data_IF_202382838157
#
_entry.id   IF_202382838157
#
_cell.length_a   1.000
_cell.length_b   1.000
_cell.length_c   1.000
_cell.angle_alpha   90.00
_cell.angle_beta   90.00
_cell.angle_gamma   90.00
#
_symmetry.space_group_name_H-M   'P 1'
#
loop_
_entity.id
_entity.type
_entity.pdbx_description
1 polymer ?
#
# COMPACT_ATOMS: atom_id res chain seq x y z
N UNK A 1 -7.33 9.09 7.66
CA UNK A 1 -5.83 8.64 7.15
C UNK A 1 -5.87 7.23 8.34
N UNK A 2 -5.06 6.02 8.13
CA UNK A 2 -4.97 5.20 9.22
C UNK A 2 -3.93 5.16 9.23
N UNK A 3 -2.53 5.68 10.28
CA UNK A 3 -1.03 5.20 10.20
C UNK A 3 -0.97 4.16 8.94
N UNK A 4 -0.01 3.84 8.83
CA UNK A 4 0.23 2.33 8.02
C UNK A 4 0.88 1.12 8.87
N UNK A 5 1.29 1.95 10.18
CA UNK A 5 1.59 0.86 11.29
C UNK A 5 0.24 0.87 11.99
N UNK A 6 -0.67 -0.01 11.38
CA UNK A 6 -1.41 -1.09 12.09
C UNK A 6 -0.66 -1.68 13.28
N UNK A 7 -0.56 -0.72 14.28
CA UNK A 7 -0.55 -1.26 15.67
C UNK A 7 -1.11 -2.56 16.01
N UNK A 8 -0.77 -4.04 15.47
CA UNK A 8 -1.58 -5.04 16.30
C UNK A 8 -2.08 -4.85 17.53
N UNK A 9 -3.43 -4.89 17.31
CA UNK A 9 -4.40 -4.98 18.63
C UNK A 9 -3.79 -5.82 19.65
N UNK A 10 -2.78 -6.87 19.38
CA UNK A 10 -2.57 -7.51 20.58
C UNK A 10 -1.05 -8.33 20.02
N UNK A 11 0.24 -7.28 20.15
CA UNK A 11 0.89 -8.16 20.22
C UNK A 11 2.22 -8.57 20.65
N UNK A 12 1.29 -8.69 21.88
CA UNK A 12 1.92 -10.05 23.04
C UNK A 12 1.56 -10.84 22.78
N UNK A 13 0.26 -11.52 22.15
CA UNK A 13 -0.34 -12.85 22.00
C UNK A 13 0.78 -13.77 20.53
N UNK A 14 1.55 -12.71 20.49
CA UNK A 14 2.35 -13.78 19.61
C UNK A 14 3.28 -14.39 20.25
N UNK A 15 3.29 -15.85 19.91
CA UNK A 15 4.46 -17.12 20.69
C UNK A 15 5.80 -16.64 20.17
N UNK A 16 6.58 -16.49 21.05
CA UNK A 16 7.93 -16.34 20.54
C UNK A 16 8.76 -16.81 21.10
N UNK A 17 9.99 -17.44 20.12
CA UNK A 17 11.42 -18.10 20.24
C UNK A 17 12.40 -16.52 20.14
N UNK A 18 13.70 -16.84 21.23
CA UNK A 18 14.13 -16.01 21.21
C UNK A 18 15.73 -16.54 19.78
N UNK A 19 15.99 -15.13 19.00
CA UNK A 19 16.76 -15.76 17.64
C UNK A 19 17.91 -16.61 18.66
N UNK A 20 18.36 -16.20 19.41
CA UNK A 20 19.76 -16.63 19.89
C UNK A 20 19.99 -18.26 19.55
N UNK A 21 18.68 -18.57 20.15
CA UNK A 21 18.35 -19.94 20.53
C UNK A 21 18.07 -20.92 19.10
N UNK A 22 18.12 -20.38 17.95
CA UNK A 22 18.83 -21.30 16.48
C UNK A 22 19.87 -21.01 16.30
N UNK A 23 19.60 -22.36 15.14
CA UNK A 23 21.29 -22.48 14.16
C UNK A 23 21.94 -21.35 14.02
N UNK A 24 23.21 -21.20 14.09
CA UNK A 24 24.04 -19.99 13.34
C UNK A 24 24.34 -20.36 12.34
N UNK A 25 24.52 -22.14 12.23
CA UNK A 25 24.57 -22.64 10.93
C UNK A 25 23.67 -22.28 9.44
N UNK A 26 24.31 -21.63 8.62
CA UNK A 26 23.53 -20.85 7.42
C UNK A 26 24.09 -22.30 6.10
N UNK A 27 23.32 -23.19 6.35
CA UNK A 27 23.02 -24.87 5.81
C UNK A 27 22.26 -24.33 4.07
N UNK A 28 21.71 -23.45 3.70
CA UNK A 28 21.63 -23.51 2.41
C UNK A 28 21.67 -22.18 1.63
N UNK A 29 23.57 -21.62 1.52
CA UNK A 29 23.73 -20.66 0.76
C UNK A 29 23.26 -20.54 -0.43
N UNK A 30 22.72 -19.58 -0.70
CA UNK A 30 22.32 -18.73 -1.95
C UNK A 30 22.92 -17.82 -2.20
N UNK A 31 23.08 -17.25 -3.48
CA UNK A 31 23.59 -15.98 -3.88
C UNK A 31 23.32 -14.91 -3.52
N UNK A 32 23.98 -13.23 -2.69
CA UNK A 32 23.11 -12.70 -2.15
C UNK A 32 21.99 -11.47 -3.58
N UNK A 33 21.78 -12.32 -4.56
CA UNK A 33 21.04 -11.54 -5.58
C UNK A 33 19.87 -12.42 -5.45
N UNK A 34 19.96 -13.61 -5.16
CA UNK A 34 19.10 -14.98 -4.86
C UNK A 34 18.02 -14.27 -3.73
N UNK A 35 18.39 -13.93 -2.51
CA UNK A 35 17.92 -13.71 -1.30
C UNK A 35 17.25 -12.63 -1.63
N UNK A 36 15.90 -12.88 -1.44
CA UNK A 36 14.42 -12.03 -1.83
C UNK A 36 14.44 -10.66 -0.76
N UNK A 37 15.12 -11.16 0.86
CA UNK A 37 14.93 -9.91 1.99
C UNK A 37 15.99 -9.16 1.72
N UNK A 38 16.70 -9.17 1.19
CA UNK A 38 18.20 -8.97 1.20
C UNK A 38 18.21 -7.02 0.60
N UNK A 39 18.70 -6.27 1.27
CA UNK A 39 18.85 -5.02 0.77
C UNK A 39 20.35 -4.69 0.73
N UNK A 40 21.07 -4.82 1.17
CA UNK A 40 22.37 -5.12 1.57
C UNK A 40 22.85 -5.56 2.15
N UNK A 41 24.55 -6.14 2.20
CA UNK A 41 25.10 -6.68 3.45
C UNK A 41 26.68 -6.00 3.20
N UNK A 42 27.03 -5.78 4.56
CA UNK A 42 28.82 -5.14 4.58
C UNK A 42 29.29 -6.57 6.06
N UNK A 43 30.41 -5.74 5.99
CA UNK A 43 31.02 -6.50 7.90
C UNK A 43 30.03 -5.99 8.78
N UNK A 44 29.57 -4.75 8.72
CA UNK A 44 29.10 -3.83 10.04
C UNK A 44 27.63 -4.48 10.19
N UNK A 45 26.92 -3.63 8.88
CA UNK A 45 25.64 -3.91 8.29
C UNK A 45 24.71 -5.06 7.73
N UNK A 46 23.75 -5.65 7.96
CA UNK A 46 23.10 -5.84 6.96
C UNK A 46 21.51 -5.48 7.11
N UNK A 47 21.28 -5.12 5.94
CA UNK A 47 19.77 -4.51 5.90
C UNK A 47 18.82 -5.46 5.19
N UNK A 48 17.83 -5.39 5.30
CA UNK A 48 16.47 -6.93 5.32
C UNK A 48 15.73 -5.88 4.82
N UNK A 49 14.91 -6.26 3.58
CA UNK A 49 13.63 -5.83 3.26
C UNK A 49 12.61 -5.89 4.08
N UNK A 50 11.49 -4.87 4.56
CA UNK A 50 10.02 -5.72 4.63
C UNK A 50 9.32 -6.15 3.63
N UNK A 51 8.55 -7.25 4.24
CA UNK A 51 7.21 -7.38 3.68
C UNK A 51 6.54 -6.46 2.07
N UNK A 52 6.60 -4.64 3.36
CA UNK A 52 5.91 -4.17 2.54
C UNK A 52 6.61 -3.81 0.66
N UNK A 53 8.02 -4.00 0.40
CA UNK A 53 8.14 -4.58 -0.77
C UNK A 53 7.87 -5.33 -1.65
N UNK A 54 7.34 -6.04 -1.66
CA UNK A 54 6.92 -6.91 -2.26
C UNK A 54 5.25 -6.89 -2.07
N UNK A 55 4.85 -6.47 -1.24
CA UNK A 55 3.32 -6.50 -1.07
C UNK A 55 3.14 -4.96 -2.08
N UNK A 56 3.98 -3.86 -2.06
CA UNK A 56 4.02 -3.19 -2.83
C UNK A 56 3.99 -3.14 -4.17
N UNK A 57 4.70 -4.18 -5.36
CA UNK A 57 5.22 -4.46 -6.24
C UNK A 57 4.22 -5.60 -6.88
N UNK A 58 3.76 -6.30 -5.84
CA UNK A 58 2.49 -7.71 -6.37
C UNK A 58 1.42 -7.01 -6.21
N UNK A 59 0.98 -6.16 -5.48
CA UNK A 59 -0.89 -5.56 -5.37
C UNK A 59 -0.82 -3.96 -5.10
N UNK A 60 0.23 -3.48 -4.68
CA UNK A 60 -0.48 -2.04 -5.09
C UNK A 60 -0.07 -1.30 -6.31
N UNK A 61 0.89 -1.38 -6.89
CA UNK A 61 1.24 -1.04 -8.41
C UNK A 61 0.38 -1.58 -9.44
N UNK A 62 0.04 -2.72 -9.44
CA UNK A 62 -0.83 -3.64 -10.24
C UNK A 62 -1.91 -2.75 -9.80
N UNK A 63 -2.56 -2.49 -8.81
CA UNK A 63 -4.13 -1.85 -8.74
C UNK A 63 -4.19 -0.76 -8.60
N UNK A 64 -3.18 0.14 -9.06
CA UNK A 64 -3.12 1.43 -9.32
C UNK A 64 -2.85 1.71 -10.90
N UNK A 65 -2.22 0.45 -11.50
CA UNK A 65 -2.09 0.54 -12.61
C UNK A 65 -3.84 0.07 -13.65
N UNK A 66 -4.48 -0.94 -12.69
CA UNK A 66 -5.69 -1.25 -13.11
C UNK A 66 -6.73 -0.37 -13.20
N UNK A 67 -6.73 0.88 -12.15
CA UNK A 67 -7.73 1.32 -11.71
C UNK A 67 -7.15 2.95 -12.94
N UNK A 68 -6.36 3.12 -12.98
CA UNK A 68 -5.88 3.77 -14.10
C UNK A 68 -6.18 3.72 -15.24
N UNK A 69 -6.25 2.58 -15.93
CA UNK A 69 -6.71 2.10 -17.40
C UNK A 69 -8.18 1.74 -17.26
N UNK A 70 -9.07 1.58 -16.33
CA UNK A 70 -10.44 1.49 -15.92
C UNK A 70 -11.16 2.92 -16.55
N UNK A 71 -9.88 3.57 -15.51
CA UNK A 71 -10.34 5.13 -15.35
C UNK A 71 -10.96 5.51 -16.89
N UNK A 72 -9.78 5.73 -17.76
CA UNK A 72 -9.54 6.11 -18.81
C UNK A 72 -10.41 5.11 -20.40
N UNK A 73 -10.48 3.80 -20.01
CA UNK A 73 -11.69 3.28 -20.77
C UNK A 73 -12.89 3.63 -20.32
N UNK A 74 -13.43 4.11 -19.23
CA UNK A 74 -14.76 4.51 -18.61
C UNK A 74 -14.89 5.42 -19.34
N UNK A 75 -14.13 6.61 -19.02
CA UNK A 75 -13.93 8.02 -19.67
C UNK A 75 -14.54 8.19 -21.28
N UNK A 76 -13.66 7.41 -22.45
CA UNK A 76 -13.61 6.98 -23.36
C UNK A 76 -14.77 6.88 -24.03
N UNK A 77 -15.46 5.88 -23.51
CA UNK A 77 -16.66 5.14 -23.73
C UNK A 77 -17.58 5.90 -22.91
N UNK A 78 -17.66 6.49 -22.16
CA UNK A 78 -18.85 7.64 -21.53
C UNK A 78 -18.36 9.29 -22.73
N UNK A 79 -17.69 9.17 -23.11
CA UNK A 79 -17.21 10.60 -23.96
C UNK A 79 -17.69 9.97 -25.42
N UNK A 80 -17.58 8.77 -25.95
CA UNK A 80 -17.59 8.11 -27.19
C UNK A 80 -19.37 7.89 -27.14
N UNK A 81 -20.31 7.47 -26.18
CA UNK A 81 -21.36 7.37 -26.16
C UNK A 81 -22.44 9.07 -26.52
N UNK A 82 -21.73 9.88 -25.56
CA UNK A 82 -22.72 10.74 -25.75
C UNK A 82 -22.20 11.70 -27.20
N UNK A 83 -20.85 11.22 -27.73
CA UNK A 83 -20.87 11.99 -28.92
C UNK A 83 -21.89 11.12 -29.92
N UNK A 84 -22.16 10.02 -29.87
CA UNK A 84 -23.03 9.27 -30.69
C UNK A 84 -24.60 9.66 -30.27
N UNK A 85 -24.96 10.29 -29.01
CA UNK A 85 -26.23 10.25 -28.50
C UNK A 85 -26.51 11.56 -29.07
N UNK A 86 -25.33 12.83 -29.09
CA UNK A 86 -25.30 13.89 -29.36
C UNK A 86 -25.81 14.23 -31.09
N UNK A 87 -25.61 13.44 -31.80
CA UNK A 87 -25.02 12.99 -33.19
C UNK A 87 -26.74 12.74 -33.37
N UNK A 88 -27.21 11.45 -32.50
CA UNK A 88 -28.84 11.42 -32.88
C UNK A 88 -29.70 12.46 -32.62
N UNK A 89 -29.25 13.07 -31.68
CA UNK A 89 -30.03 14.40 -30.85
C UNK A 89 -30.14 15.42 -32.58
N UNK A 90 -29.07 15.40 -33.03
CA UNK A 90 -29.52 16.11 -34.22
C UNK A 90 -30.07 16.16 -35.38
N UNK A 91 -29.42 14.60 -35.79
CA UNK A 91 -30.34 14.04 -36.52
C UNK A 91 -31.88 13.94 -36.45
N UNK A 92 -32.48 13.78 -35.03
CA UNK A 92 -33.76 13.67 -34.51
C UNK A 92 -34.58 15.04 -35.23
N UNK A 93 -33.82 15.80 -34.54
CA UNK A 93 -34.28 17.44 -34.97
C UNK A 93 -34.54 17.98 -36.52
N UNK A 94 -33.27 17.34 -37.10
CA UNK A 94 -33.72 17.88 -38.75
C UNK A 94 -34.94 16.82 -39.14
N UNK A 95 -35.03 15.29 -38.81
CA UNK A 95 -36.06 15.04 -39.13
C UNK A 95 -37.81 15.46 -38.82
N UNK A 96 -37.78 15.68 -37.63
CA UNK A 96 -39.00 16.35 -37.01
C UNK A 96 -39.24 17.67 -37.70
N UNK A 97 -38.13 18.51 -37.92
CA UNK A 97 -38.44 19.71 -38.57
C UNK A 97 -39.10 19.98 -40.12
N UNK A 98 -37.98 18.77 -40.41
CA UNK A 98 -38.77 18.32 -42.02
C UNK A 98 -40.00 17.64 -41.88
N UNK A 99 -40.25 16.70 -41.00
CA UNK A 99 -41.46 16.58 -40.83
C UNK A 99 -42.84 17.45 -40.56
N UNK A 100 -42.60 18.51 -39.73
CA UNK A 100 -43.36 19.36 -39.40
C UNK A 100 -43.96 20.90 -40.24
N UNK A 101 -42.57 20.90 -41.52
CA UNK A 101 -42.96 21.55 -42.62
C UNK A 101 -44.25 21.07 -43.22
N UNK A 102 -44.14 19.84 -43.58
CA UNK A 102 -45.51 18.99 -44.33
C UNK A 102 -47.02 18.64 -43.40
N UNK A 103 -47.22 18.84 -42.10
CA UNK A 103 -47.54 18.44 -41.31
C UNK A 103 -49.20 19.12 -41.01
N UNK A 104 -49.85 18.85 -41.30
CA UNK A 104 -51.33 19.55 -41.96
C UNK A 104 -52.17 19.07 -40.65
N UNK A 105 -51.88 18.09 -39.98
CA UNK A 105 -52.98 17.30 -38.89
C UNK A 105 -52.83 18.32 -37.64
N UNK A 106 -54.07 17.49 -36.92
CA UNK A 106 -54.37 18.54 -35.18
C UNK A 106 -54.05 17.43 -34.36
N UNK A 107 -53.19 16.35 -34.77
CA UNK A 107 -53.02 15.17 -33.37
C UNK A 107 -52.45 15.92 -32.46
N UNK A 108 -52.57 15.56 -31.50
CA UNK A 108 -52.02 16.48 -29.94
C UNK A 108 -50.61 15.53 -29.57
N UNK A 109 -50.38 14.42 -30.01
CA UNK A 109 -48.93 14.07 -29.78
C UNK A 109 -48.00 14.37 -30.45
N UNK A 110 -48.42 14.82 -32.15
CA UNK A 110 -47.63 14.59 -32.82
C UNK A 110 -46.97 16.20 -32.64
N UNK A 111 -47.83 16.72 -32.50
CA UNK A 111 -47.81 18.61 -32.18
C UNK A 111 -46.95 18.76 -30.78
N UNK A 112 -47.16 17.52 -29.42
CA UNK A 112 -46.10 17.84 -28.79
C UNK A 112 -44.90 17.77 -28.58
N UNK A 113 -44.76 16.63 -29.79
CA UNK A 113 -43.26 16.06 -30.08
C UNK A 113 -42.75 17.37 -30.97
N UNK A 114 -43.57 18.01 -32.02
CA UNK A 114 -42.89 18.61 -32.78
C UNK A 114 -42.28 20.29 -31.70
N UNK A 115 -43.24 20.64 -31.13
CA UNK A 115 -43.04 21.46 -30.10
C UNK A 115 -41.71 21.28 -29.27
N UNK A 116 -41.58 19.94 -28.78
CA UNK A 116 -40.26 19.92 -28.24
C UNK A 116 -39.04 19.76 -28.80
N UNK A 117 -39.31 19.55 -29.78
CA UNK A 117 -37.81 20.28 -31.15
C UNK A 117 -37.47 21.39 -31.64
N UNK A 118 -38.44 22.28 -31.88
CA UNK A 118 -38.60 23.25 -32.35
C UNK A 118 -37.64 24.42 -31.59
N UNK A 119 -36.97 24.51 -30.39
CA UNK A 119 -36.47 25.57 -30.16
C UNK A 119 -34.90 25.13 -30.69
N UNK A 120 -34.53 24.44 -31.53
CA UNK A 120 -33.56 23.30 -32.33
C UNK A 120 -33.25 23.65 -33.12
N UNK A 121 -34.64 24.06 -34.14
CA UNK A 121 -34.46 24.23 -35.75
C UNK A 121 -33.61 25.59 -36.21
N UNK A 122 -33.40 24.63 -37.36
CA UNK A 122 -32.63 25.99 -38.07
C UNK A 122 -31.31 25.57 -37.35
N UNK A 123 -30.90 24.51 -37.16
CA UNK A 123 -29.20 24.55 -36.45
C UNK A 123 -28.71 23.72 -36.86
N UNK A 124 -27.82 24.13 -37.10
CA UNK A 124 -26.75 22.65 -38.17
C UNK A 124 -26.47 21.38 -37.63
N UNK A 125 -25.66 22.28 -36.20
CA UNK A 125 -25.41 21.55 -35.33
C UNK A 125 -25.67 22.54 -34.18
N UNK A 126 -25.54 21.31 -32.86
CA UNK A 126 -26.10 22.39 -31.49
C UNK A 126 -24.71 22.22 -31.05
N UNK A 127 -24.89 23.33 -29.97
CA UNK A 127 -23.77 22.64 -28.71
C UNK A 127 -23.27 22.10 -27.59
N UNK A 128 -22.42 21.21 -26.89
CA UNK A 128 -21.94 20.75 -26.32
C UNK A 128 -23.02 21.29 -25.12
N UNK A 129 -23.26 22.63 -24.57
CA UNK A 129 -24.29 23.08 -23.69
C UNK A 129 -25.65 22.96 -24.08
N UNK A 130 -26.27 22.99 -25.42
CA UNK A 130 -27.25 22.80 -25.67
C UNK A 130 -27.52 21.25 -25.40
N UNK A 131 -27.18 20.59 -25.69
CA UNK A 131 -26.83 18.89 -25.67
C UNK A 131 -27.24 18.34 -24.35
N UNK A 132 -26.28 18.91 -23.15
CA UNK A 132 -25.85 18.95 -21.94
C UNK A 132 -26.92 19.18 -21.23
N UNK A 133 -27.91 20.19 -21.16
CA UNK A 133 -29.04 21.05 -20.72
C UNK A 133 -30.59 19.82 -21.11
N UNK A 134 -30.14 19.26 -22.65
CA UNK A 134 -31.39 18.96 -23.14
C UNK A 134 -31.45 16.96 -22.68
N UNK A 135 -30.09 16.51 -22.44
CA UNK A 135 -29.96 14.94 -21.86
C UNK A 135 -30.35 14.86 -20.60
N UNK A 136 -29.75 16.22 -19.59
CA UNK A 136 -30.45 16.45 -18.59
C UNK A 136 -32.40 16.88 -18.43
N UNK A 137 -32.88 17.41 -19.61
CA UNK A 137 -33.67 17.61 -18.83
C UNK A 137 -35.25 16.59 -18.75
N UNK A 138 -34.44 15.22 -19.19
CA UNK A 138 -35.14 14.13 -19.04
C UNK A 138 -36.48 14.05 -20.16
N UNK A 139 -36.08 15.08 -21.10
CA UNK A 139 -37.72 15.39 -22.19
C UNK A 139 -37.30 14.42 -23.48
N UNK A 140 -36.19 14.29 -23.85
CA UNK A 140 -35.27 13.75 -24.91
C UNK A 140 -35.23 11.92 -24.35
N UNK A 141 -34.27 12.21 -23.36
CA UNK A 141 -33.80 10.76 -22.97
C UNK A 141 -34.48 10.03 -21.66
N UNK A 142 -34.48 8.78 -21.81
CA UNK A 142 -34.78 8.02 -20.52
C UNK A 142 -33.64 7.60 -19.48
N UNK A 143 -33.84 7.20 -18.31
CA UNK A 143 -32.58 6.87 -17.34
C UNK A 143 -31.45 8.37 -17.35
N UNK A 144 -31.84 9.51 -17.57
CA UNK A 144 -30.78 10.45 -17.73
C UNK A 144 -30.35 10.65 -16.12
N UNK A 145 -31.07 10.63 -15.45
CA UNK A 145 -31.13 11.02 -13.76
C UNK A 145 -29.67 9.42 -13.38
N UNK A 146 -30.16 8.41 -13.65
CA UNK A 146 -28.55 7.59 -13.07
C UNK A 146 -27.76 7.38 -13.75
N UNK A 147 -27.52 8.39 -14.71
CA UNK A 147 -26.33 8.85 -15.36
C UNK A 147 -25.53 9.88 -14.51
N UNK A 148 -26.61 10.82 -14.12
CA UNK A 148 -25.44 11.82 -13.20
C UNK A 148 -25.16 11.31 -11.78
N UNK A 149 -26.04 9.87 -11.50
CA UNK A 149 -24.92 9.31 -10.46
C UNK A 149 -23.99 8.42 -10.83
N UNK A 150 -23.78 7.92 -11.56
CA UNK A 150 -22.72 7.40 -12.36
C UNK A 150 -21.37 8.68 -12.31
N UNK A 151 -21.81 10.04 -12.63
CA UNK A 151 -20.79 10.87 -13.35
C UNK A 151 -20.44 11.10 -11.67
N UNK A 152 -21.30 10.79 -10.97
CA UNK A 152 -21.20 11.91 -9.05
C UNK A 152 -19.67 10.36 -9.00
N UNK A 153 -20.59 9.37 -9.35
CA UNK A 153 -19.34 8.12 -8.81
C UNK A 153 -17.96 8.23 -8.94
N UNK A 154 -18.11 8.85 -10.72
CA UNK A 154 -16.85 7.90 -11.23
C UNK A 154 -16.20 9.36 -10.54
N UNK A 155 -16.65 10.73 -10.53
CA UNK A 155 -15.76 11.85 -10.09
C UNK A 155 -15.14 11.61 -8.20
N UNK A 156 -15.86 10.66 -7.74
CA UNK A 156 -15.65 10.36 -6.28
C UNK A 156 -14.36 8.99 -6.48
N UNK A 157 -15.21 8.02 -7.42
CA UNK A 157 -14.18 6.43 -6.85
C UNK A 157 -12.14 6.48 -7.41
N UNK A 158 -12.45 7.17 -8.70
CA UNK A 158 -11.51 7.53 -10.03
C UNK A 158 -10.43 8.45 -9.04
N UNK A 159 -10.65 9.37 -8.19
CA UNK A 159 -9.71 10.39 -7.65
C UNK A 159 -9.14 9.76 -6.30
N UNK A 160 -10.28 9.64 -5.50
CA UNK A 160 -9.98 9.41 -4.76
C UNK A 160 -8.97 7.45 -4.70
N UNK A 161 -9.39 6.76 -4.97
CA UNK A 161 -8.77 5.94 -5.39
C UNK A 161 -7.68 5.66 -5.92
N UNK A 162 -7.11 6.78 -6.97
CA UNK A 162 -6.14 6.55 -7.78
C UNK A 162 -5.24 7.54 -6.32
N UNK A 163 -5.68 8.41 -5.90
CA UNK A 163 -5.00 9.16 -5.01
C UNK A 163 -4.30 7.87 -3.45
N UNK A 164 -5.25 7.39 -3.00
CA UNK A 164 -5.00 6.77 -1.88
C UNK A 164 -3.55 5.18 -2.35
N UNK A 165 -4.12 4.92 -3.82
CA UNK A 165 -3.07 3.33 -4.35
C UNK A 165 -1.78 4.31 -5.03
N UNK A 166 -1.92 5.76 -5.50
CA UNK A 166 -0.50 6.09 -5.61
C UNK A 166 0.14 6.48 -4.48
N UNK A 167 -0.30 7.16 -3.64
CA UNK A 167 0.06 7.02 -2.25
C UNK A 167 0.79 6.52 -1.30
N UNK A 168 0.33 5.11 -1.58
CA UNK A 168 0.29 3.45 -0.92
C UNK A 168 1.84 3.34 -2.06
N UNK A 169 1.56 3.22 -3.17
CA UNK A 169 2.75 2.99 -4.36
C UNK A 169 4.04 3.77 -3.95
N UNK A 170 4.11 4.89 -4.22
CA UNK A 170 5.23 5.65 -4.50
C UNK A 170 5.73 6.28 -3.34
N UNK A 171 4.73 6.96 -1.85
CA UNK A 171 5.09 7.88 -1.51
C UNK A 171 4.81 7.57 0.30
N UNK A 172 4.77 6.47 0.13
CA UNK A 172 5.28 5.39 1.88
C UNK A 172 6.46 4.89 2.04
N UNK A 173 7.18 5.52 3.02
CA UNK A 173 8.73 4.77 2.81
C UNK A 173 8.70 3.73 3.13
N UNK A 174 9.92 2.84 2.12
CA UNK A 174 10.47 1.89 2.25
C UNK A 174 10.97 1.45 3.82
N UNK A 175 11.21 0.64 4.96
CA UNK A 175 11.31 0.12 5.90
C UNK A 175 12.48 -0.90 5.55
N UNK A 176 13.29 -0.96 6.36
CA UNK A 176 13.95 -1.61 6.79
C UNK A 176 14.49 -2.37 8.00
N UNK A 177 14.91 -3.85 7.91
CA UNK A 177 15.23 -4.38 9.59
C UNK A 177 17.16 -3.80 9.02
N UNK A 178 17.75 -3.41 9.94
CA UNK A 178 19.38 -3.39 10.52
C UNK A 178 19.85 -3.79 10.79
N UNK A 179 20.54 -4.96 10.85
CA UNK A 179 21.27 -5.74 11.74
C UNK A 179 22.72 -5.14 11.98
N UNK A 180 23.00 -4.68 12.97
CA UNK A 180 24.58 -3.41 13.50
C UNK A 180 24.68 -4.59 13.79
N UNK A 181 25.93 -5.41 13.65
CA UNK A 181 26.99 -6.52 14.52
C UNK A 181 27.69 -5.67 15.22
N UNK A 182 28.46 -4.33 15.02
CA UNK A 182 28.89 -3.98 16.38
C UNK A 182 28.28 -3.03 17.22
N UNK A 183 26.99 -2.76 17.22
CA UNK A 183 26.51 -2.76 18.74
C UNK A 183 25.39 -4.16 19.19
N UNK A 184 25.55 -5.02 18.12
CA UNK A 184 24.84 -6.03 18.61
C UNK A 184 23.37 -5.58 18.81
N UNK A 185 22.91 -4.63 18.07
CA UNK A 185 21.09 -4.59 17.92
C UNK A 185 20.66 -4.78 16.77
N UNK A 186 19.22 -4.74 16.56
CA UNK A 186 18.47 -5.34 15.48
C UNK A 186 17.57 -3.49 15.47
N UNK A 187 17.58 -2.91 14.61
CA UNK A 187 16.90 -1.81 14.07
C UNK A 187 15.88 -0.92 12.97
N UNK A 188 14.28 -0.74 13.41
CA UNK A 188 14.18 -0.50 11.62
C UNK A 188 13.82 0.90 12.37
N UNK A 189 13.86 1.60 11.22
CA UNK A 189 13.00 3.35 11.57
C UNK A 189 12.16 4.21 10.80
N UNK A 190 11.15 4.86 10.39
CA UNK A 190 10.37 5.27 10.08
C UNK A 190 9.86 6.28 10.59
N UNK A 191 9.25 7.28 9.83
CA UNK A 191 8.71 8.87 9.95
C UNK A 191 9.72 9.51 11.49
N UNK A 192 11.11 9.32 11.47
CA UNK A 192 11.23 10.03 12.46
C UNK A 192 11.47 9.28 13.73
N UNK A 193 10.49 7.66 13.90
CA UNK A 193 10.66 7.10 15.01
C UNK A 193 11.23 5.73 14.49
N UNK A 194 12.51 5.55 15.49
CA UNK A 194 13.28 4.06 15.95
C UNK A 194 12.54 3.35 16.76
N UNK A 195 12.85 2.12 15.67
CA UNK A 195 12.24 0.57 16.77
C UNK A 195 13.54 -0.44 17.12
N UNK A 196 13.65 -0.66 17.80
CA UNK A 196 15.22 -1.14 18.32
C UNK A 196 15.03 -2.23 19.13
N UNK A 197 15.94 -3.56 19.60
CA UNK A 197 15.92 -4.38 20.19
C UNK A 197 17.56 -4.95 20.02
N UNK A 198 18.07 -5.57 21.50
CA UNK A 198 19.35 -5.74 21.67
C UNK A 198 19.40 -7.38 20.73
N UNK A 199 20.19 -7.99 20.00
CA UNK A 199 20.21 -9.05 19.25
C UNK A 199 20.38 -10.36 20.13
N UNK A 200 20.52 -10.13 22.11
CA UNK A 200 20.74 -11.29 23.04
C UNK A 200 18.93 -11.17 23.42
N UNK A 201 18.44 -10.04 22.90
CA UNK A 201 16.91 -10.28 23.31
C UNK A 201 16.07 -9.88 22.57
N UNK A 202 16.51 -10.18 21.23
CA UNK A 202 15.46 -10.47 19.87
C UNK A 202 14.54 -11.72 19.77
N UNK A 203 13.34 -11.09 19.41
CA UNK A 203 12.01 -12.34 19.47
C UNK A 203 11.65 -12.37 18.50
N UNK A 204 11.58 -13.68 17.98
CA UNK A 204 10.77 -13.94 16.36
C UNK A 204 9.55 -14.56 16.53
N UNK A 205 8.53 -15.04 16.15
CA UNK A 205 7.25 -15.83 16.09
C UNK A 205 6.71 -15.62 14.82
N UNK A 206 5.42 -16.00 14.90
CA UNK A 206 4.70 -15.95 14.01
C UNK A 206 3.37 -15.81 13.66
N UNK A 207 3.17 -14.77 12.76
CA UNK A 207 2.00 -14.11 12.92
C UNK A 207 1.20 -15.08 11.42
N UNK A 208 0.10 -16.37 12.14
CA UNK A 208 -0.63 -16.40 10.81
C UNK A 208 0.72 -17.76 10.62
N UNK A 209 0.55 -17.60 8.92
CA UNK A 209 2.38 -18.40 8.61
C UNK A 209 3.33 -17.00 8.28
N UNK A 210 3.15 -16.35 8.95
CA UNK A 210 4.18 -14.98 8.48
C UNK A 210 4.91 -14.85 9.44
N UNK A 211 6.54 -15.18 9.40
CA UNK A 211 7.84 -14.64 10.31
C UNK A 211 7.50 -12.98 10.66
N UNK A 212 7.27 -13.06 11.85
CA UNK A 212 7.32 -11.77 12.39
C UNK A 212 8.45 -11.51 14.03
N UNK A 213 8.67 -10.33 13.60
CA UNK A 213 10.20 -9.89 15.01
C UNK A 213 9.84 -8.81 15.60
N UNK A 214 9.58 -9.09 17.07
CA UNK A 214 9.53 -7.47 18.10
C UNK A 214 10.72 -6.85 18.21
N UNK A 215 10.11 -5.73 17.78
CA UNK A 215 11.07 -4.36 18.14
C UNK A 215 10.30 -3.72 18.91
N UNK A 216 11.29 -3.36 19.55
CA UNK A 216 10.44 -1.85 20.89
C UNK A 216 10.44 -0.52 20.49
N UNK A 217 10.00 0.03 21.10
CA UNK A 217 9.63 1.91 20.60
C UNK A 217 9.69 2.85 21.89
N UNK A 218 9.85 4.13 21.62
CA UNK A 218 9.08 4.82 22.65
C UNK A 218 7.75 5.79 21.85
N UNK A 219 6.79 5.42 22.58
CA UNK A 219 5.78 6.19 21.96
C UNK A 219 5.86 7.38 21.83
N UNK A 220 5.87 8.45 20.84
CA UNK A 220 5.97 10.06 20.97
C UNK A 220 5.04 10.54 22.05
N UNK A 221 3.79 10.01 22.12
CA UNK A 221 3.35 11.25 22.59
C UNK A 221 3.12 10.49 24.79
N UNK A 222 2.83 9.10 24.57
CA UNK A 222 2.91 9.31 26.43
C UNK A 222 4.58 8.44 26.94
N UNK A 223 5.61 8.30 25.93
CA UNK A 223 6.65 8.30 26.20
C UNK A 223 6.83 6.58 26.56
N UNK A 224 5.43 5.94 26.68
CA UNK A 224 6.01 4.37 27.03
C UNK A 224 6.99 3.56 26.33
N UNK A 225 7.12 1.99 26.75
CA UNK A 225 7.78 1.43 25.79
C UNK A 225 6.56 0.59 24.99
N UNK A 226 6.20 0.48 23.54
CA UNK A 226 5.43 0.31 22.21
C UNK A 226 6.00 -1.26 21.75
N UNK A 227 5.19 -2.13 21.44
CA UNK A 227 5.87 -3.30 20.85
C UNK A 227 6.12 -3.09 19.08
N UNK A 228 6.51 -3.25 18.02
CA UNK A 228 6.63 -3.07 16.72
C UNK A 228 6.79 -4.04 16.47
N UNK A 229 5.66 -4.80 15.49
CA UNK A 229 5.81 -6.37 14.77
C UNK A 229 6.69 -6.06 13.25
N UNK A 230 7.90 -6.19 13.48
CA UNK A 230 8.75 -6.09 11.70
C UNK A 230 8.42 -7.72 11.36
N UNK A 231 8.15 -7.38 9.65
CA UNK A 231 7.69 -8.56 9.10
C UNK A 231 8.64 -8.41 7.83
N UNK A 232 9.76 -9.33 7.85
CA UNK A 232 10.46 -9.61 7.05
C UNK A 232 10.24 -10.28 5.42
N UNK A 233 10.94 -9.38 4.56
CA UNK A 233 10.71 -10.14 3.25
C UNK A 233 11.13 -11.45 2.81
N UNK A 234 10.90 -12.77 3.25
CA UNK A 234 11.37 -13.61 3.31
C UNK A 234 11.46 -14.70 2.58
N UNK A 235 10.07 -14.16 1.42
CA UNK A 235 9.98 -15.12 0.26
C UNK A 235 9.44 -13.95 -0.99
N UNK A 236 9.34 -14.47 -2.06
CA UNK A 236 8.65 -14.14 -3.43
C UNK A 236 6.78 -13.68 -3.05
N UNK A 237 6.35 -14.63 -2.40
CA UNK A 237 5.09 -14.47 -1.66
C UNK A 237 4.57 -13.68 -0.49
N UNK A 238 5.73 -13.57 -0.25
CA UNK A 238 5.29 -12.74 1.54
C UNK A 238 4.18 -11.51 1.33
N UNK A 239 4.48 -11.05 0.03
CA UNK A 239 3.74 -9.68 -0.04
C UNK A 239 2.05 -10.46 -0.04
N UNK A 240 1.77 -11.39 -0.13
CA UNK A 240 0.45 -12.16 -0.42
C UNK A 240 0.34 -12.75 1.43
N UNK A 241 1.32 -12.60 2.44
CA UNK A 241 1.23 -12.84 3.52
C UNK A 241 1.41 -14.26 3.70
N UNK A 242 2.26 -14.63 2.91
CA UNK A 242 2.92 -16.32 2.72
C UNK A 242 4.67 -16.34 2.80
N UNK A 243 4.73 -17.55 3.50
CA UNK A 243 6.48 -18.04 3.76
C UNK A 243 6.26 -19.61 3.95
N UNK A 244 7.58 -20.06 3.22
CA UNK A 244 7.26 -21.49 3.47
C UNK A 244 8.09 -21.78 4.98
N UNK A 245 8.09 -22.65 5.36
CA UNK A 245 9.25 -23.30 6.55
C UNK A 245 10.14 -22.81 6.03
N UNK A 246 10.79 -23.23 5.13
CA UNK A 246 12.39 -23.67 4.54
C UNK A 246 12.74 -22.52 4.17
N UNK A 247 11.84 -21.42 3.92
CA UNK A 247 12.33 -19.95 3.74
C UNK A 247 12.30 -19.22 4.93
N UNK A 248 11.98 -19.32 5.69
CA UNK A 248 11.51 -18.80 6.96
C UNK A 248 12.85 -19.73 7.85
N UNK A 249 13.12 -20.29 7.82
CA UNK A 249 14.17 -21.32 8.38
C UNK A 249 15.70 -20.26 8.31
N UNK A 250 15.77 -20.69 6.33
CA UNK A 250 16.73 -20.17 6.21
C UNK A 250 16.57 -17.99 6.07
N UNK A 251 16.20 -17.59 6.28
CA UNK A 251 16.24 -16.38 6.47
C UNK A 251 16.54 -16.42 8.28
N UNK A 252 15.78 -17.14 9.16
CA UNK A 252 16.79 -17.34 10.33
C UNK A 252 17.79 -17.69 10.92
N UNK A 253 18.51 -18.30 10.06
CA UNK A 253 19.29 -18.70 10.11
C UNK A 253 20.87 -18.05 9.22
N UNK A 254 20.32 -17.50 8.15
CA UNK A 254 21.32 -16.27 7.83
C UNK A 254 21.26 -14.67 8.66
N UNK A 255 20.06 -14.83 9.06
CA UNK A 255 20.20 -13.14 10.12
C UNK A 255 20.87 -13.49 11.28
N UNK A 256 20.85 -15.08 11.98
CA UNK A 256 21.81 -15.32 13.44
C UNK A 256 23.04 -15.70 13.10
N UNK A 257 23.47 -15.96 11.81
CA UNK A 257 24.83 -16.64 11.51
C UNK A 257 25.13 -15.16 11.19
N UNK A 258 25.08 -14.51 10.19
CA UNK A 258 25.27 -13.23 10.22
C UNK A 258 25.62 -12.44 11.96
N UNK A 259 25.05 -12.28 12.56
CA UNK A 259 25.41 -11.38 13.76
C UNK A 259 26.41 -11.63 14.31
N UNK A 260 26.59 -13.43 14.46
CA UNK A 260 27.29 -13.90 15.38
C UNK A 260 28.96 -13.91 14.58
N UNK A 261 28.54 -14.61 13.63
CA UNK A 261 29.78 -15.23 12.54
C UNK A 261 30.23 -14.15 11.96
N UNK A 262 29.38 -13.35 11.53
CA UNK A 262 29.82 -12.13 10.43
C UNK A 262 29.46 -12.00 8.50
N UNK A 263 29.36 -11.05 7.99
CA UNK A 263 29.66 -11.35 6.81
C UNK A 263 30.17 -12.45 6.22
N UNK A 264 30.88 -12.92 6.01
CA UNK A 264 31.91 -13.72 5.77
C UNK A 264 31.34 -15.25 6.16
N UNK A 265 30.31 -15.80 6.96
CA UNK A 265 29.52 -16.83 7.25
C UNK A 265 28.36 -16.82 6.42
N UNK A 266 27.90 -15.54 5.60
CA UNK A 266 26.89 -15.88 4.83
C UNK A 266 26.89 -15.60 3.48
N UNK A 267 27.96 -14.58 3.27
CA UNK A 267 28.16 -14.23 2.09
C UNK A 267 30.07 -14.33 1.85
N UNK A 268 30.34 -14.24 0.38
CA UNK A 268 31.43 -13.94 -0.01
C UNK A 268 32.22 -12.37 -0.12
N UNK A 269 30.73 -11.74 -0.37
CA UNK A 269 31.38 -10.23 -0.19
C UNK A 269 30.70 -9.39 -0.14
N UNK A 270 30.73 -7.74 -0.14
CA UNK A 270 29.82 -6.89 0.18
C UNK A 270 28.36 -6.90 -0.71
N UNK A 271 27.15 -6.77 -0.80
CA UNK A 271 26.13 -6.81 -1.73
C UNK A 271 25.56 -5.67 -1.15
N UNK A 272 24.89 -4.79 -2.50
CA UNK A 272 23.82 -3.45 -2.23
C UNK A 272 23.00 -4.28 -3.52
N UNK A 273 21.46 -4.38 -3.65
CA UNK A 273 20.13 -4.54 -4.26
C UNK A 273 20.32 -3.16 -4.87
N UNK A 274 19.72 -3.07 -5.91
CA UNK A 274 18.66 -1.36 -6.75
C UNK A 274 17.76 -1.23 -6.17
N UNK A 275 18.09 0.07 -5.48
CA UNK A 275 16.62 0.82 -5.19
C UNK A 275 15.08 0.78 -5.65
N UNK A 276 14.26 0.17 -5.46
CA UNK A 276 12.97 0.07 -5.97
C UNK A 276 12.84 0.98 -6.89
N UNK A 277 12.05 0.85 -7.97
CA UNK A 277 11.86 1.93 -9.00
C UNK A 277 10.45 2.45 -8.49
N UNK A 278 10.21 3.29 -8.39
CA UNK A 278 8.77 4.31 -8.36
C UNK A 278 9.07 4.60 -6.59
N UNK A 279 10.05 4.28 -5.84
CA UNK A 279 9.83 4.82 -4.14
C UNK A 279 10.39 6.13 -4.27
N UNK A 280 9.24 6.81 -4.01
CA UNK A 280 9.79 8.57 -4.22
C UNK A 280 9.87 9.07 -2.70
N UNK A 281 9.35 8.15 -1.86
CA UNK A 281 9.15 8.73 0.20
C UNK A 281 10.50 8.10 0.11
N UNK A 282 11.43 9.00 1.13
CA UNK A 282 13.01 9.62 1.61
C UNK A 282 12.05 8.78 3.28
N UNK A 283 13.54 8.31 3.42
CA UNK A 283 13.24 7.62 5.05
C UNK A 283 14.87 7.56 5.51
N UNK A 284 15.05 8.55 6.03
CA UNK A 284 16.51 9.36 6.54
C UNK A 284 16.54 8.46 7.92
N UNK A 285 17.90 8.28 8.39
CA UNK A 285 17.88 7.70 9.89
C UNK A 285 17.59 9.02 10.44
N UNK A 286 16.63 8.95 11.67
CA UNK A 286 16.76 10.07 12.45
C UNK A 286 18.20 10.97 13.14
N UNK A 287 17.77 12.04 13.44
CA UNK A 287 18.67 12.77 13.84
C UNK A 287 19.10 12.24 15.38
N UNK A 288 18.46 12.45 16.40
CA UNK A 288 18.18 11.70 17.64
C UNK A 288 18.18 10.46 17.49
N UNK A 289 18.66 9.44 16.62
CA UNK A 289 18.62 7.69 16.83
C UNK A 289 19.64 7.74 18.05
N UNK A 290 21.06 8.26 18.03
CA UNK A 290 21.46 7.27 19.65
C UNK A 290 20.60 7.77 20.80
N UNK A 291 19.84 8.55 20.65
CA UNK A 291 19.31 9.02 21.91
C UNK A 291 17.82 7.83 22.02
N UNK A 292 17.39 7.87 21.13
CA UNK A 292 16.22 7.41 20.77
C UNK A 292 16.59 5.25 21.18
N UNK A 293 17.42 5.24 20.47
CA UNK A 293 18.07 4.04 21.08
C UNK A 293 18.72 3.00 22.45
N UNK A 294 19.23 4.26 23.17
CA UNK A 294 19.60 4.34 24.38
C UNK A 294 18.21 4.42 25.24
N UNK A 295 17.22 5.27 24.73
CA UNK A 295 15.98 5.19 25.91
C UNK A 295 15.42 3.74 25.84
N UNK A 296 15.00 3.62 24.67
CA UNK A 296 14.59 2.02 24.16
C UNK A 296 14.99 0.65 25.07
N UNK A 297 16.07 0.49 24.85
CA UNK A 297 17.41 -0.27 25.49
C UNK A 297 16.81 -0.24 27.07
N UNK A 298 17.37 1.13 27.46
CA UNK A 298 17.20 1.35 29.08
C UNK A 298 15.55 1.04 29.46
N UNK A 299 14.69 1.41 28.55
CA UNK A 299 13.18 0.81 29.09
C UNK A 299 12.68 -0.55 29.11
N UNK A 300 13.54 -1.17 28.29
CA UNK A 300 13.57 -2.67 28.41
C UNK A 300 14.45 -3.37 29.82
N UNK A 301 15.42 -2.75 29.84
CA UNK A 301 15.85 -3.65 31.03
C UNK A 301 14.87 -3.43 32.00
N UNK A 302 14.21 -1.78 32.24
CA UNK A 302 13.54 -1.59 33.58
C UNK A 302 12.34 -2.50 33.33
N UNK A 303 11.66 -2.79 32.28
CA UNK A 303 10.07 -4.01 31.97
C UNK A 303 10.83 -5.56 32.64
N UNK A 304 11.84 -5.71 32.28
CA UNK A 304 12.43 -7.25 32.32
C UNK A 304 12.97 -7.37 33.67
N UNK A 305 13.40 -6.67 34.52
CA UNK A 305 13.69 -6.26 35.80
C UNK A 305 12.71 -6.53 36.76
N UNK A 306 11.33 -6.39 35.93
CA UNK A 306 10.27 -5.55 36.62
C UNK A 306 9.13 -6.92 36.99
N UNK A 307 9.17 -7.58 35.75
CA UNK A 307 8.46 -8.74 35.00
C UNK A 307 9.75 -10.26 36.69
N UNK A 308 10.95 -9.92 36.52
CA UNK A 308 11.74 -11.10 37.35
C UNK A 308 11.42 -10.60 38.48
N UNK A 309 10.81 -9.35 39.23
CA UNK A 309 10.91 -9.27 40.46
C UNK A 309 9.50 -9.85 40.59
N UNK A 310 8.64 -9.97 40.05
CA UNK A 310 6.90 -10.38 40.02
C UNK A 310 7.24 -11.96 40.20
N UNK A 311 7.48 -12.45 39.36
CA UNK A 311 8.07 -13.65 39.14
C UNK A 311 8.43 -14.50 40.57
N UNK A 312 9.57 -13.43 41.04
CA UNK A 312 9.60 -14.61 42.27
C UNK A 312 9.21 -13.99 43.75
N UNK A 313 8.30 -12.68 43.71
CA UNK A 313 7.19 -12.65 44.70
C UNK A 313 5.98 -13.54 44.41
N UNK A 314 5.47 -14.12 43.03
CA UNK A 314 4.38 -14.85 43.22
C UNK A 314 5.18 -16.54 43.45
N UNK A 315 5.94 -17.44 43.40
CA UNK A 315 6.19 -17.84 44.28
C UNK A 315 6.34 -18.21 45.65
N UNK A 316 6.10 -17.11 46.60
CA UNK A 316 6.37 -17.49 47.89
C UNK A 316 4.87 -17.68 48.49
#
# INVERSE_FOLDING_TARGET
>A
MSNPFTISNVPEQLETSPLIDESHHYDDPLPPKDLVFLQSINNQECKIKSSQVNGRFTNTVPMFLVLLVMMFYTLFNFIEGHIITKYTLENNIKEIENYSTYYTGNDRVVLRDINKYKPFFGKEKISWWEYIKAYNSGEFFVGSEDDKYFVLAWLVLFPSGLYILSSLAFFVPMTYLVADRKRQILYSYVDGIVMATRYEDTQFGYAGKMLAFKLFYIHPETGELGIHIYRPNVSHYTGFLLSSDTEDHRFITFLNAYMQQGRDAVCTSDYYARAPLFCFAKNPLPADFEQQVEQILAKLDQEKEHMRKIDKEGTE
#
